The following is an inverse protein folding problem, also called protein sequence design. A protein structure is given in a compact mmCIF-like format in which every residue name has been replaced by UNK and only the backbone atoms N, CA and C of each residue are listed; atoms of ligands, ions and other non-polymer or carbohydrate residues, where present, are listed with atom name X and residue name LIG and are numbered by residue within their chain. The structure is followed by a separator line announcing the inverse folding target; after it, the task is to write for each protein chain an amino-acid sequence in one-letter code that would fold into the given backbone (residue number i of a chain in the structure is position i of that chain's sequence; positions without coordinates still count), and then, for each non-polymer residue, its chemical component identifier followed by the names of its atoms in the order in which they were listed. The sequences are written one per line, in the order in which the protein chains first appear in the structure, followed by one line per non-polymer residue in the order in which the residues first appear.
data_IF_577669446433
#
_entry.id   IF_577669446433
#
_cell.length_a   1.000
_cell.length_b   1.000
_cell.length_c   1.000
_cell.angle_alpha   90.00
_cell.angle_beta   90.00
_cell.angle_gamma   90.00
#
_symmetry.space_group_name_H-M   'P 1'
#
loop_
_entity.id
_entity.type
_entity.pdbx_description
1 polymer ?
#
# COMPACT_ATOMS: atom_id res chain seq x y z
N UNK A 1 17.15 -17.05 13.05
CA UNK A 1 15.58 -16.47 13.85
C UNK A 1 15.40 -16.13 11.68
N UNK A 2 16.05 -15.76 10.80
CA UNK A 2 15.37 -15.57 9.75
C UNK A 2 15.38 -16.33 8.89
N UNK A 3 16.05 -17.35 8.61
CA UNK A 3 15.87 -18.52 7.95
C UNK A 3 14.64 -19.31 8.59
N UNK A 4 14.34 -19.28 9.77
CA UNK A 4 13.14 -19.96 10.46
C UNK A 4 11.95 -18.92 10.31
N UNK A 5 11.92 -17.85 10.14
CA UNK A 5 11.22 -16.65 9.87
C UNK A 5 10.59 -17.17 8.63
N UNK A 6 11.66 -17.25 7.37
CA UNK A 6 10.93 -17.73 5.56
C UNK A 6 10.50 -18.89 5.90
N UNK A 7 11.24 -20.38 6.40
CA UNK A 7 10.70 -21.58 6.81
C UNK A 7 8.89 -21.14 7.13
N UNK A 8 8.93 -20.45 8.53
CA UNK A 8 7.56 -20.57 8.94
C UNK A 8 6.70 -19.98 7.81
N UNK A 9 7.04 -18.80 7.22
CA UNK A 9 6.34 -18.25 5.84
C UNK A 9 5.87 -19.31 4.68
N UNK A 10 6.57 -19.30 4.23
CA UNK A 10 7.12 -20.74 3.10
C UNK A 10 5.93 -21.94 3.84
N UNK A 11 5.96 -22.69 4.53
CA UNK A 11 5.40 -23.74 5.03
C UNK A 11 3.85 -22.83 5.68
N UNK A 12 3.65 -21.61 6.11
CA UNK A 12 2.09 -20.94 6.47
C UNK A 12 1.77 -20.86 4.92
N UNK A 13 1.95 -20.24 4.14
CA UNK A 13 1.42 -19.79 2.91
C UNK A 13 0.99 -21.27 1.95
N UNK A 14 1.72 -22.14 2.27
CA UNK A 14 2.12 -23.51 1.66
C UNK A 14 -0.10 -24.31 2.21
N UNK A 15 0.66 -24.04 3.61
CA UNK A 15 -0.76 -24.58 4.15
C UNK A 15 -2.27 -23.73 4.38
N UNK A 16 -2.06 -22.37 3.97
CA UNK A 16 -3.29 -22.07 3.99
C UNK A 16 -3.32 -21.99 2.18
N UNK A 17 -2.46 -22.34 1.38
CA UNK A 17 -3.08 -22.17 0.01
C UNK A 17 -2.77 -21.07 -0.95
N UNK A 18 -3.98 -21.44 -1.86
CA UNK A 18 -4.31 -20.03 -2.57
C UNK A 18 -5.31 -18.80 -1.92
N UNK A 19 -6.49 -19.52 -0.74
CA UNK A 19 -7.15 -18.80 -0.24
C UNK A 19 -6.35 -17.98 0.96
N UNK A 20 -5.45 -19.06 1.40
CA UNK A 20 -4.49 -17.99 2.17
C UNK A 20 -3.71 -16.56 1.21
N UNK A 21 -3.34 -16.90 0.01
CA UNK A 21 -2.61 -15.71 -0.56
C UNK A 21 -3.68 -14.88 -0.65
N UNK A 22 -4.85 -15.32 -0.98
CA UNK A 22 -5.86 -13.83 -1.02
C UNK A 22 -6.05 -13.11 -0.25
N UNK A 23 -6.55 -13.77 0.95
CA UNK A 23 -6.20 -13.01 2.30
C UNK A 23 -5.36 -12.46 2.89
N UNK A 24 -4.17 -12.83 2.56
CA UNK A 24 -3.27 -11.83 2.98
C UNK A 24 -3.47 -10.43 1.75
N UNK A 25 -2.97 -11.29 0.79
CA UNK A 25 -3.23 -10.05 0.01
C UNK A 25 -3.99 -8.98 -0.41
N UNK A 26 -5.24 -9.40 0.39
CA UNK A 26 -6.78 -8.56 0.82
C UNK A 26 -6.32 -7.67 1.90
N UNK A 27 -5.74 -8.40 2.71
CA UNK A 27 -5.16 -7.49 4.25
C UNK A 27 -4.24 -6.35 3.45
N UNK A 28 -3.70 -6.54 2.87
CA UNK A 28 -2.20 -5.80 2.57
C UNK A 28 -2.69 -4.66 1.75
N UNK A 29 -3.70 -4.80 0.88
CA UNK A 29 -3.72 -3.86 0.16
C UNK A 29 -5.05 -2.92 0.61
N UNK A 30 -5.44 -3.49 2.04
CA UNK A 30 -6.72 -2.82 2.92
C UNK A 30 -5.43 -1.40 3.77
N UNK A 31 -6.29 -1.19 4.36
CA UNK A 31 -5.35 0.00 5.54
C UNK A 31 -4.12 -0.35 6.39
N UNK A 32 -3.99 -1.70 6.49
CA UNK A 32 -2.96 -2.28 7.44
C UNK A 32 -1.65 -2.47 6.12
N UNK A 33 -0.98 -1.90 6.74
CA UNK A 33 0.33 -1.92 5.70
C UNK A 33 1.21 -3.16 5.79
N UNK A 34 0.96 -4.41 5.20
CA UNK A 34 1.55 -5.16 4.81
C UNK A 34 2.30 -5.45 4.04
N UNK A 35 3.88 -5.98 3.81
CA UNK A 35 4.55 -6.03 2.46
C UNK A 35 4.21 -7.00 1.68
N UNK A 36 3.71 -6.88 0.42
CA UNK A 36 3.38 -8.31 -0.51
C UNK A 36 5.08 -8.84 -0.72
N UNK A 37 5.66 -8.13 -0.36
CA UNK A 37 7.06 -9.05 -0.08
C UNK A 37 7.03 -9.68 0.13
N UNK A 38 6.94 -9.88 1.78
CA UNK A 38 6.65 -11.25 2.45
C UNK A 38 5.47 -12.54 2.08
N UNK A 39 4.32 -12.03 1.16
CA UNK A 39 3.38 -13.27 0.79
C UNK A 39 3.83 -13.77 -0.90
N UNK A 40 4.12 -12.90 -1.59
CA UNK A 40 4.48 -13.43 -3.01
C UNK A 40 5.36 -13.97 -3.21
N UNK A 41 6.90 -13.73 -2.84
CA UNK A 41 8.12 -14.17 -3.11
C UNK A 41 8.37 -15.86 -2.27
N UNK A 42 7.89 -16.26 -1.29
CA UNK A 42 7.64 -17.52 -1.02
C UNK A 42 6.31 -17.97 -1.41
N UNK A 43 5.16 -18.08 -2.30
CA UNK A 43 4.95 -18.22 -2.81
C UNK A 43 5.06 -18.36 -4.40
N UNK A 44 5.77 -17.73 -4.95
CA UNK A 44 6.84 -18.35 -5.70
C UNK A 44 7.72 -19.31 -5.82
N UNK A 45 8.78 -19.34 -4.64
CA UNK A 45 9.38 -20.18 -4.76
C UNK A 45 8.67 -21.72 -4.16
N UNK A 46 7.04 -21.66 -3.54
CA UNK A 46 6.13 -22.95 -3.91
C UNK A 46 6.18 -23.28 -5.04
N UNK A 47 5.94 -22.19 -6.12
CA UNK A 47 5.96 -22.28 -7.35
C UNK A 47 7.13 -23.19 -8.39
N UNK A 48 8.23 -22.63 -7.72
CA UNK A 48 9.33 -23.39 -8.12
C UNK A 48 9.35 -24.85 -7.43
N UNK A 49 9.43 -25.09 -6.51
CA UNK A 49 8.88 -26.42 -5.56
C UNK A 49 7.93 -27.53 -6.55
N UNK A 50 7.36 -26.98 -7.59
CA UNK A 50 5.87 -27.62 -7.89
C UNK A 50 5.06 -27.60 -7.29
N UNK A 51 4.70 -26.94 -6.02
CA UNK A 51 3.79 -27.26 -5.10
C UNK A 51 2.69 -26.60 -5.41
N UNK A 52 2.50 -25.54 -6.12
CA UNK A 52 2.06 -24.62 -6.54
C UNK A 52 1.46 -23.96 -7.65
N UNK A 53 0.59 -23.52 -8.57
CA UNK A 53 0.51 -23.34 -9.79
C UNK A 53 0.85 -22.15 -10.11
N UNK A 54 1.59 -20.81 -10.73
CA UNK A 54 1.69 -19.72 -11.05
C UNK A 54 0.84 -18.83 -11.41
N UNK A 55 0.06 -19.15 -12.50
CA UNK A 55 -1.33 -18.93 -12.33
C UNK A 55 -2.30 -18.23 -11.66
N UNK A 56 -2.68 -19.59 -10.66
CA UNK A 56 -3.22 -18.94 -9.37
C UNK A 56 -2.74 -18.70 -8.06
N UNK A 57 -1.52 -18.55 -8.27
CA UNK A 57 -0.91 -17.47 -7.08
C UNK A 57 -1.21 -15.67 -7.46
N UNK A 58 -0.78 -16.25 -8.78
CA UNK A 58 -0.93 -14.72 -9.85
C UNK A 58 -2.42 -14.45 -9.46
N UNK A 59 -2.93 -15.51 -9.65
CA UNK A 59 -4.64 -14.59 -9.59
C UNK A 59 -5.17 -14.75 -8.33
N UNK A 60 -5.00 -14.88 -7.62
CA UNK A 60 -5.30 -15.12 -6.14
C UNK A 60 -4.91 -14.27 -5.43
N UNK A 61 -3.60 -13.51 -5.78
CA UNK A 61 -3.02 -12.28 -5.29
C UNK A 61 -3.28 -10.96 -5.57
N UNK A 62 -3.87 -11.09 -7.09
CA UNK A 62 -4.52 -10.06 -8.26
C UNK A 62 -6.09 -9.96 -7.72
N UNK A 63 -6.88 -10.78 -7.08
CA UNK A 63 -8.17 -10.69 -6.38
C UNK A 63 -8.22 -10.26 -5.22
N UNK A 64 -7.00 -10.65 -4.53
CA UNK A 64 -6.87 -10.23 -3.00
C UNK A 64 -6.62 -8.55 -3.17
N UNK A 65 -5.90 -8.58 -3.80
CA UNK A 65 -5.37 -7.15 -3.87
C UNK A 65 -6.59 -6.49 -4.29
N UNK A 66 -7.64 -6.75 -5.02
CA UNK A 66 -8.47 -6.04 -5.82
C UNK A 66 -9.32 -6.14 -4.51
N UNK A 67 -10.09 -6.98 -4.09
CA UNK A 67 -10.54 -7.19 -2.70
C UNK A 67 -10.28 -5.97 -1.19
N UNK A 68 -9.15 -5.91 -0.94
CA UNK A 68 -8.49 -5.05 -0.04
C UNK A 68 -8.77 -3.73 -0.79
N UNK A 69 -8.82 -3.28 -1.88
CA UNK A 69 -8.73 -2.07 -2.55
C UNK A 69 -9.85 -0.99 -2.39
N UNK A 70 -11.24 -2.39 -2.75
CA UNK A 70 -12.44 -2.22 -2.35
C UNK A 70 -12.55 -1.67 -1.21
N UNK A 71 -12.01 -2.24 0.08
CA UNK A 71 -12.32 -1.68 1.30
C UNK A 71 -11.45 -0.32 1.47
N UNK A 72 -10.68 0.20 1.07
CA UNK A 72 -10.21 1.23 0.73
C UNK A 72 -11.01 2.04 -0.07
N UNK A 73 -11.36 1.93 -1.08
CA UNK A 73 -12.50 2.62 -2.23
C UNK A 73 -13.59 2.98 -1.34
N UNK A 74 -14.34 2.01 -0.83
CA UNK A 74 -15.72 1.93 -0.58
C UNK A 74 -15.57 2.63 1.10
N UNK A 75 -14.53 2.51 1.78
CA UNK A 75 -13.97 3.35 3.20
C UNK A 75 -13.90 4.90 2.87
N UNK A 76 -13.42 5.38 1.99
CA UNK A 76 -13.05 6.43 1.74
C UNK A 76 -14.19 7.32 0.97
N UNK A 77 -15.31 6.38 0.04
CA UNK A 77 -16.61 7.19 -0.48
C UNK A 77 -17.20 6.94 0.25
N UNK A 78 -17.62 6.79 1.33
CA UNK A 78 -18.68 6.67 2.41
C UNK A 78 -18.18 7.69 3.34
N UNK A 79 -17.06 7.01 3.89
CA UNK A 79 -16.51 7.72 5.34
C UNK A 79 -15.81 9.01 5.04
N UNK A 80 -14.67 9.12 3.96
CA UNK A 80 -13.78 10.19 3.38
C UNK A 80 -13.70 11.37 3.51
N UNK A 81 -15.08 11.87 2.70
CA UNK A 81 -15.44 13.16 2.94
C UNK A 81 -15.91 13.98 4.15
N UNK A 82 -16.81 13.41 4.63
CA UNK A 82 -17.31 13.93 6.02
C UNK A 82 -16.28 13.53 6.99
N UNK A 83 -15.12 12.67 7.07
CA UNK A 83 -14.14 12.51 7.95
C UNK A 83 -12.74 13.41 7.50
N UNK A 84 -12.85 13.64 6.01
CA UNK A 84 -11.80 14.82 5.52
C UNK A 84 -12.12 16.25 5.85
N UNK A 85 -13.71 16.77 6.24
CA UNK A 85 -13.83 17.40 6.27
C UNK A 85 -14.09 18.36 7.51
N UNK A 86 -14.13 17.16 8.45
CA UNK A 86 -14.50 17.16 10.36
C UNK A 86 -13.00 17.10 10.78
N UNK A 87 -11.92 16.20 10.40
CA UNK A 87 -10.39 15.84 10.41
C UNK A 87 -9.04 16.87 9.76
N UNK A 88 -9.90 16.65 8.26
CA UNK A 88 -8.97 17.40 7.37
C UNK A 88 -8.09 18.91 7.76
N UNK A 89 -8.95 19.68 8.80
CA UNK A 89 -8.55 20.70 9.18
C UNK A 89 -7.10 20.64 9.89
N UNK A 90 -7.12 19.63 10.70
CA UNK A 90 -5.75 19.07 11.65
C UNK A 90 -4.79 18.72 10.77
N UNK A 91 -5.26 18.24 9.82
CA UNK A 91 -3.97 17.88 8.74
C UNK A 91 -3.69 18.81 7.64
N UNK A 92 -4.03 19.91 8.01
CA UNK A 92 -4.13 21.14 6.84
C UNK A 92 -4.67 21.03 5.17
N UNK A 93 -4.77 19.88 5.15
CA UNK A 93 -6.29 19.85 3.96
C UNK A 93 -7.22 20.50 3.84
N UNK A 94 -6.75 21.80 3.39
CA UNK A 94 -7.92 22.73 2.89
C UNK A 94 -8.54 22.15 1.62
N UNK A 95 -10.29 22.11 1.83
CA UNK A 95 -11.17 21.94 1.07
C UNK A 95 -11.16 22.17 -0.62
N UNK A 96 -10.06 23.02 -0.77
CA UNK A 96 -9.58 23.48 -2.35
C UNK A 96 -8.77 22.31 -2.43
N UNK A 97 -7.56 22.17 -1.39
CA UNK A 97 -6.84 20.87 -2.22
C UNK A 97 -7.65 19.26 -2.48
N UNK A 98 -8.43 19.15 -1.88
CA UNK A 98 -9.65 18.58 -1.60
C UNK A 98 -10.01 18.12 -3.26
N UNK A 99 -10.77 19.48 -3.78
CA UNK A 99 -11.25 19.67 -4.75
C UNK A 99 -10.41 19.69 -6.32
N UNK A 100 -9.60 19.62 -5.77
CA UNK A 100 -8.34 19.97 -6.67
C UNK A 100 -7.63 18.53 -7.49
N UNK A 101 -7.73 17.57 -6.19
CA UNK A 101 -7.33 15.94 -6.30
C UNK A 101 -8.79 15.58 -7.02
N UNK A 102 -9.35 15.60 -6.07
CA UNK A 102 -11.20 14.93 -6.82
C UNK A 102 -11.18 15.42 -8.55
N UNK A 103 -10.78 16.54 -9.08
CA UNK A 103 -10.77 16.98 -10.54
C UNK A 103 -9.61 16.43 -10.89
N UNK A 104 -8.29 16.27 -10.23
CA UNK A 104 -7.40 15.50 -10.95
C UNK A 104 -7.51 14.03 -11.26
N UNK A 105 -8.58 13.92 -10.27
CA UNK A 105 -8.58 12.60 -10.31
C UNK A 105 -10.01 12.10 -11.38
N UNK A 106 -10.74 12.68 -11.32
CA UNK A 106 -11.67 12.58 -12.82
C UNK A 106 -11.19 12.79 -13.56
N UNK A 107 -9.99 13.34 -13.91
CA UNK A 107 -9.67 13.22 -15.78
C UNK A 107 -8.79 12.47 -16.24
N UNK A 108 -7.53 12.03 -15.05
CA UNK A 108 -6.68 10.64 -15.13
C UNK A 108 -6.62 9.62 -14.04
N UNK A 109 -7.98 9.69 -13.39
CA UNK A 109 -7.74 8.68 -12.48
C UNK A 109 -7.37 6.86 -12.89
N UNK A 110 -7.93 6.53 -14.22
CA UNK A 110 -7.50 5.57 -14.56
C UNK A 110 -5.98 5.02 -14.79
N UNK A 111 -5.57 6.43 -15.65
CA UNK A 111 -4.17 6.31 -15.47
C UNK A 111 -3.18 6.26 -14.06
N UNK A 112 -3.93 7.16 -13.36
CA UNK A 112 -3.31 7.49 -11.93
C UNK A 112 -3.02 6.23 -11.00
N UNK A 113 -4.46 5.16 -11.53
CA UNK A 113 -4.78 4.33 -10.77
C UNK A 113 -3.72 2.92 -10.96
N UNK A 114 -3.51 3.34 -12.37
CA UNK A 114 -2.82 1.98 -12.69
C UNK A 114 -1.00 2.09 -12.47
N UNK A 115 -0.82 3.41 -12.92
CA UNK A 115 0.60 4.05 -12.47
C UNK A 115 0.81 3.30 -11.01
N UNK A 116 -0.10 4.16 -9.86
CA UNK A 116 -0.14 4.02 -8.39
C UNK A 116 -0.05 2.95 -7.85
N UNK A 117 -0.33 2.07 -9.01
CA UNK A 117 -0.33 0.48 -8.43
C UNK A 117 1.13 -0.32 -8.61
N UNK A 118 1.55 0.18 -9.87
CA UNK A 118 2.82 -0.23 -9.76
C UNK A 118 4.11 0.37 -8.72
N UNK A 119 4.21 1.44 -8.15
CA UNK A 119 4.78 1.95 -7.17
C UNK A 119 4.11 1.54 -5.72
N UNK A 120 5.59 0.97 -4.79
CA UNK A 120 5.44 -0.15 -3.77
C UNK A 120 4.62 0.85 -2.39
N UNK A 121 4.69 2.30 -2.37
CA UNK A 121 4.40 3.04 -1.40
C UNK A 121 2.88 3.52 -2.00
N UNK A 122 2.89 3.90 -2.78
CA UNK A 122 1.51 4.62 -3.41
C UNK A 122 0.56 3.35 -3.92
N UNK A 123 0.32 2.34 -4.38
CA UNK A 123 -0.16 1.41 -4.27
C UNK A 123 -1.17 0.95 -3.06
N UNK A 124 -0.87 0.87 -2.23
CA UNK A 124 -1.85 1.02 -0.66
C UNK A 124 -2.70 2.32 -0.50
N UNK A 125 -2.64 3.27 -1.17
CA UNK A 125 -3.05 4.73 -0.59
C UNK A 125 -3.74 5.19 -1.90
N UNK A 126 -3.53 4.43 -3.01
CA UNK A 126 -4.12 5.32 -4.32
C UNK A 126 -5.65 5.48 -4.70
N UNK A 127 -6.42 4.01 -3.91
CA UNK A 127 -7.77 3.53 -3.49
C UNK A 127 -8.38 4.51 -2.87
N UNK A 128 -7.90 5.22 -2.18
CA UNK A 128 -8.45 6.68 -1.27
C UNK A 128 -9.21 7.69 -2.03
N UNK A 129 -7.83 8.14 -2.70
CA UNK A 129 -8.23 9.38 -3.71
C UNK A 129 -9.54 8.90 -5.09
N UNK A 130 -9.31 7.48 -5.26
CA UNK A 130 -10.24 7.14 -6.19
C UNK A 130 -11.22 6.95 -5.71
N UNK A 131 -11.74 6.40 -4.59
CA UNK A 131 -12.72 6.60 -4.02
C UNK A 131 -13.26 8.13 -3.63
N UNK A 132 -13.13 9.03 -3.06
CA UNK A 132 -12.82 10.11 -2.73
C UNK A 132 -13.62 10.88 -4.37
N UNK A 133 -13.00 10.77 -4.96
CA UNK A 133 -12.92 11.11 -6.23
C UNK A 133 -14.24 10.20 -7.43
N UNK A 134 -15.24 9.78 -6.18
CA UNK A 134 -16.34 8.71 -7.03
C UNK A 134 -15.98 7.89 -8.67
N UNK A 135 -15.01 7.46 -8.53
CA UNK A 135 -14.14 7.40 -10.04
C UNK A 135 -15.33 5.39 -10.04
N UNK A 136 -15.75 5.66 -11.60
CA UNK A 136 -16.55 4.52 -12.05
C UNK A 136 -16.05 3.45 -11.11
N UNK A 137 -16.55 2.00 -10.81
CA UNK A 137 -16.13 0.90 -10.02
C UNK A 137 -15.53 0.20 -11.53
N UNK A 138 -16.14 -0.23 -12.49
CA UNK A 138 -15.79 -1.13 -13.12
C UNK A 138 -14.17 -0.55 -13.79
N UNK A 139 -13.73 0.82 -14.17
CA UNK A 139 -12.46 1.17 -13.94
C UNK A 139 -11.30 1.02 -13.35
N UNK A 140 -12.18 1.55 -12.11
CA UNK A 140 -11.09 1.32 -11.01
C UNK A 140 -10.84 -0.41 -10.84
N UNK A 141 -11.84 -1.33 -10.64
CA UNK A 141 -11.49 -2.70 -10.82
C UNK A 141 -10.58 -3.15 -11.85
N UNK A 142 -10.57 -2.93 -13.48
CA UNK A 142 -9.69 -3.13 -14.07
C UNK A 142 -8.48 -2.94 -14.26
N UNK A 143 -8.41 -1.42 -13.89
CA UNK A 143 -6.74 -0.76 -13.58
C UNK A 143 -6.03 -1.01 -12.26
N UNK A 144 -7.09 -1.37 -11.23
CA UNK A 144 -6.33 -1.90 -10.00
C UNK A 144 -6.24 -3.45 -10.28
N UNK A 145 -6.86 -4.32 -11.21
CA UNK A 145 -6.08 -5.78 -10.81
C UNK A 145 -5.18 -5.77 -12.08
N UNK A 146 -5.22 -4.94 -13.27
CA UNK A 146 -4.16 -5.44 -14.12
C UNK A 146 -2.92 -4.84 -13.74
N UNK A 147 -2.56 -3.66 -12.63
CA UNK A 147 -1.83 -3.50 -12.31
C UNK A 147 -1.00 -3.89 -10.89
N UNK A 148 -1.85 -4.89 -9.57
CA UNK A 148 -2.00 -5.69 -8.88
C UNK A 148 -1.49 -6.93 -9.52
N UNK A 149 -2.18 -7.18 -10.74
CA UNK A 149 -1.98 -9.06 -11.17
C UNK A 149 0.06 -8.79 -11.90
N UNK A 150 -0.22 -7.65 -12.33
CA UNK A 150 1.62 -7.50 -13.36
C UNK A 150 2.45 -7.36 -11.84
N UNK A 151 2.12 -6.59 -10.90
CA UNK A 151 2.97 -6.72 -9.60
C UNK A 151 3.36 -8.10 -9.10
N UNK A 152 2.18 -8.72 -8.80
CA UNK A 152 2.10 -10.07 -8.31
C UNK A 152 2.74 -11.14 -8.95
N UNK A 153 2.56 -10.94 -10.47
CA UNK A 153 3.31 -11.68 -11.55
C UNK A 153 4.92 -11.78 -11.41
N UNK A 154 5.63 -10.13 -11.17
CA UNK A 154 6.67 -9.75 -10.76
C UNK A 154 7.34 -10.15 -9.55
N UNK A 155 6.67 -10.33 -8.41
CA UNK A 155 6.96 -10.97 -7.12
C UNK A 155 6.85 -12.27 -7.21
N UNK A 156 6.15 -12.83 -7.84
CA UNK A 156 6.25 -14.49 -7.97
C UNK A 156 7.54 -14.90 -8.86
N UNK A 157 7.41 -14.30 -9.82
CA UNK A 157 8.71 -14.72 -10.80
C UNK A 157 10.32 -14.43 -9.79
N UNK A 158 9.83 -12.93 -9.36
CA UNK A 158 11.14 -13.27 -8.46
C UNK A 158 11.22 -14.19 -7.18
N UNK A 159 10.67 -14.49 -6.64
CA UNK A 159 10.36 -15.84 -6.02
C UNK A 159 10.54 -17.31 -6.90
N UNK A 160 10.35 -16.98 -7.68
CA UNK A 160 10.60 -18.50 -8.58
C UNK A 160 12.19 -18.68 -8.99
N UNK A 161 12.71 -17.85 -9.66
CA UNK A 161 14.14 -17.75 -10.51
C UNK A 161 14.99 -17.69 -9.10
N UNK A 162 14.61 -16.86 -7.79
CA UNK A 162 15.59 -17.05 -6.58
C UNK A 162 15.24 -18.49 -5.77
N UNK A 163 14.22 -19.38 -6.07
CA UNK A 163 13.71 -20.64 -5.59
C UNK A 163 14.77 -21.81 -5.67
N UNK A 164 15.97 -21.95 -6.96
CA UNK A 164 17.35 -22.35 -6.86
C UNK A 164 18.42 -21.54 -6.02
N UNK A 165 18.50 -20.66 -5.11
CA UNK A 165 19.62 -20.16 -4.50
C UNK A 165 18.83 -19.60 -2.97
N UNK A 166 18.96 -20.22 -2.00
CA UNK A 166 18.49 -20.10 -0.79
C UNK A 166 19.22 -19.12 -0.42
N UNK A 167 20.32 -18.96 -0.38
CA UNK A 167 21.15 -17.27 0.21
C UNK A 167 20.64 -16.06 -0.53
N UNK A 168 19.86 -16.24 -1.50
CA UNK A 168 19.58 -15.11 -2.07
C UNK A 168 18.17 -14.84 -1.46
N UNK A 169 17.14 -15.69 -1.67
CA UNK A 169 15.98 -15.23 -0.80
C UNK A 169 16.17 -14.87 0.42
N UNK A 170 17.31 -15.23 1.85
CA UNK A 170 17.81 -14.41 2.59
C UNK A 170 18.05 -12.91 2.63
N UNK A 171 18.68 -12.74 1.88
CA UNK A 171 19.60 -11.24 1.37
C UNK A 171 18.16 -10.54 1.24
N UNK A 172 17.20 -11.01 0.05
CA UNK A 172 16.14 -9.67 -0.85
C UNK A 172 15.20 -10.04 -0.03
N UNK A 173 14.78 -10.75 1.22
CA UNK A 173 13.71 -10.98 2.08
C UNK A 173 14.41 -10.22 3.02
N UNK A 174 15.51 -9.63 3.45
CA UNK A 174 16.38 -9.10 4.68
C UNK A 174 15.98 -7.70 3.73
N UNK A 175 16.47 -7.41 2.89
CA UNK A 175 16.27 -5.95 1.98
C UNK A 175 15.10 -5.15 1.81
N UNK A 176 14.34 -5.80 1.45
CA UNK A 176 12.68 -5.88 1.56
C UNK A 176 12.08 -5.59 2.53
N UNK A 177 12.21 -6.08 3.76
CA UNK A 177 12.10 -6.00 5.36
C UNK A 177 12.71 -4.71 5.66
N UNK A 178 14.01 -4.21 5.42
CA UNK A 178 14.90 -3.15 6.01
C UNK A 178 14.10 -1.98 5.14
N UNK A 179 13.65 -2.11 3.90
CA UNK A 179 13.21 -1.09 2.77
C UNK A 179 11.89 -0.54 3.56
N UNK A 180 11.35 -1.24 3.49
CA UNK A 180 10.31 -1.53 4.51
C UNK A 180 9.93 -0.66 5.58
N UNK A 181 10.27 -1.44 6.61
CA UNK A 181 10.99 -0.31 7.96
C UNK A 181 11.71 0.83 7.61
N UNK A 182 11.80 0.82 7.22
CA UNK A 182 12.98 2.66 6.48
C UNK A 182 12.07 3.60 6.38
N UNK A 183 10.94 3.16 5.31
CA UNK A 183 9.63 3.33 4.89
C UNK A 183 8.69 4.03 5.83
N UNK A 184 8.71 3.27 6.46
CA UNK A 184 7.50 3.22 7.51
C UNK A 184 7.94 4.09 8.78
N UNK A 185 9.60 4.06 9.06
CA UNK A 185 10.31 4.95 9.97
C UNK A 185 10.17 6.49 9.59
N UNK A 186 10.68 6.40 8.04
CA UNK A 186 10.62 7.62 7.57
C UNK A 186 9.20 8.26 7.45
N UNK A 187 8.06 8.15 7.44
CA UNK A 187 7.23 8.74 7.00
C UNK A 187 6.63 8.69 8.57
N UNK A 188 7.06 8.03 9.44
CA UNK A 188 6.56 8.45 11.29
C UNK A 188 7.56 9.62 11.81
N UNK A 189 8.66 9.56 11.39
CA UNK A 189 9.61 10.70 11.25
C UNK A 189 8.88 11.62 10.48
N UNK A 190 8.96 11.91 9.81
CA UNK A 190 8.12 13.17 8.99
C UNK A 190 6.82 13.56 9.48
N UNK A 191 5.75 12.70 9.88
CA UNK A 191 4.28 13.36 10.97
C UNK A 191 4.98 13.90 12.08
N UNK A 192 6.15 13.47 12.63
CA UNK A 192 6.49 14.10 14.19
C UNK A 192 7.31 15.38 13.83
N UNK A 193 8.06 15.11 12.65
CA UNK A 193 8.56 16.50 12.24
C UNK A 193 7.43 17.62 12.02
N UNK A 194 6.83 17.45 11.45
CA UNK A 194 5.34 17.79 11.08
C UNK A 194 4.52 18.18 12.29
N UNK A 195 4.48 17.20 13.16
CA UNK A 195 3.35 17.67 14.40
C UNK A 195 4.52 19.05 15.29
N UNK A 196 5.96 18.74 15.38
CA UNK A 196 6.69 19.86 16.07
C UNK A 196 6.63 21.20 15.39
N UNK A 197 6.55 20.86 14.31
CA UNK A 197 6.86 22.60 13.14
C UNK A 197 5.48 22.97 13.39
N UNK A 198 3.84 22.17 13.67
CA UNK A 198 2.91 22.95 14.28
C UNK A 198 2.66 23.37 15.80
N UNK A 199 4.00 23.04 16.59
CA UNK A 199 3.39 23.49 18.17
C UNK A 199 4.20 24.25 18.37
N UNK A 200 5.06 25.41 17.59
CA UNK A 200 5.89 26.36 17.76
C UNK A 200 4.92 27.73 17.57
N UNK A 201 3.74 28.17 18.39
CA UNK A 201 3.28 29.08 18.31
C UNK A 201 4.13 30.33 18.33
N UNK A 202 3.77 31.01 16.99
CA UNK A 202 3.89 32.19 16.71
C UNK A 202 3.51 33.14 17.71
N UNK A 203 3.88 33.46 18.48
CA UNK A 203 3.90 34.07 20.13
C UNK A 203 4.98 35.19 19.77
N UNK A 204 4.18 36.29 20.38
CA UNK A 204 4.85 37.50 21.08
C UNK A 204 5.82 38.36 20.11
N UNK A 205 5.34 39.03 19.34
CA UNK A 205 6.25 40.16 18.83
C UNK A 205 5.13 41.66 19.69
N UNK A 206 5.10 41.41 20.84
CA UNK A 206 4.86 42.69 21.82
C UNK A 206 5.85 43.48 21.25
N UNK A 207 4.91 44.65 20.65
CA UNK A 207 5.39 45.30 20.60
C UNK A 207 5.90 46.64 21.97
N UNK A 208 7.19 47.45 22.19
CA UNK A 208 6.62 48.25 23.45
C UNK A 208 6.63 49.55 23.16
N UNK A 209 4.95 49.78 24.11
CA UNK A 209 4.30 50.66 24.22
C UNK A 209 5.73 52.15 24.35
N UNK A 210 5.46 52.62 23.58
CA UNK A 210 6.37 54.19 23.51
C UNK A 210 5.23 55.25 24.41
N UNK A 211 5.65 55.51 25.23
CA UNK A 211 4.63 56.46 26.36
C UNK A 211 5.43 57.88 25.67
N UNK A 212 4.66 58.93 25.79
CA UNK A 212 4.66 60.56 26.57
C UNK A 212 3.27 61.19 25.58
#
# INVERSE_FOLDING_TARGET
MLQSMIQWLVETIGALGYPGIFLLMAVESSVIPFPSEVVMPPAGYLVFQGKMNPWLVVLAGGLGSLAGAYANYYGARLLGRPLLLQYGRFIGLAEVKLERAEQFFNRHGEVSTFIGRLMPVIRQLISVPAGLARMNHARFAVYTTLGATIWCAVLTWIGYVIGDNHQLISQMSRQAVVWTLAGCMLILLSYLYWQKKKAIPSGQLSSPSDGR
#
